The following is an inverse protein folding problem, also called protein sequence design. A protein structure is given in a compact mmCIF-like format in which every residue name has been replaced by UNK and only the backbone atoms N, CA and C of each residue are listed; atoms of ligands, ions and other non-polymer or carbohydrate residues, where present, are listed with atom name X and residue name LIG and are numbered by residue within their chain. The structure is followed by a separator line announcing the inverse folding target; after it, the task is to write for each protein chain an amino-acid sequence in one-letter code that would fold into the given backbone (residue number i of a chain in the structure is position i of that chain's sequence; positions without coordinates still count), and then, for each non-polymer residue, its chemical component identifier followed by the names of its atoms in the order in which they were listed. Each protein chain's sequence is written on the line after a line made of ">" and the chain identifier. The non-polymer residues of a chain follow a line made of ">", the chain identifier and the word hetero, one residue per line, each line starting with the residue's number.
data_IF_900065195318
#
_entry.id   IF_900065195318
#
_cell.length_a   1.000
_cell.length_b   1.000
_cell.length_c   1.000
_cell.angle_alpha   90.00
_cell.angle_beta   90.00
_cell.angle_gamma   90.00
#
_symmetry.space_group_name_H-M   'P 1'
#
loop_
_entity.id
_entity.type
_entity.pdbx_description
1 polymer ?
#
# COMPACT_ATOMS: atom_id res chain seq x y z
N UNK A 1 -15.17 1.95 -4.70
CA UNK A 1 -15.50 0.59 -5.80
C UNK A 1 -14.29 0.15 -6.48
N UNK A 2 -12.75 -0.68 -6.05
CA UNK A 2 -11.78 -1.47 -6.65
C UNK A 2 -12.47 -2.05 -7.50
N UNK A 3 -12.20 -1.42 -9.21
CA UNK A 3 -12.29 -2.90 -9.99
C UNK A 3 -11.08 -3.95 -9.93
N UNK A 4 -11.29 -5.51 -9.98
CA UNK A 4 -10.78 -6.55 -9.91
C UNK A 4 -10.61 -7.42 -11.29
N UNK A 5 -9.38 -7.10 -12.20
CA UNK A 5 -9.99 -8.09 -13.02
C UNK A 5 -9.77 -9.23 -13.30
N UNK A 6 -10.78 -10.25 -13.89
CA UNK A 6 -10.94 -11.83 -13.70
C UNK A 6 -9.79 -11.95 -14.09
N UNK A 7 -9.13 -11.32 -15.33
CA UNK A 7 -7.62 -12.39 -16.15
C UNK A 7 -6.61 -12.24 -14.84
N UNK A 8 -5.94 -13.22 -15.17
CA UNK A 8 -4.73 -12.77 -13.73
C UNK A 8 -3.91 -12.46 -14.44
N UNK A 9 -3.16 -12.11 -15.33
CA UNK A 9 -2.35 -11.09 -15.73
C UNK A 9 -2.78 -9.64 -15.80
N UNK A 10 -3.99 -9.68 -15.93
CA UNK A 10 -4.68 -7.86 -16.03
C UNK A 10 -4.44 -7.72 -14.51
N UNK A 11 -5.11 -9.02 -13.69
CA UNK A 11 -5.21 -8.54 -12.20
C UNK A 11 -3.95 -8.21 -11.53
N UNK A 12 -2.97 -9.25 -12.04
CA UNK A 12 -1.46 -8.52 -11.36
C UNK A 12 -1.02 -7.47 -11.59
N UNK A 13 -1.18 -7.09 -12.51
CA UNK A 13 -0.55 -5.53 -13.51
C UNK A 13 -1.54 -4.31 -12.89
N UNK A 14 -3.31 -4.49 -12.62
CA UNK A 14 -3.56 -4.04 -11.68
C UNK A 14 -3.16 -3.94 -10.11
N UNK A 15 -2.92 -4.89 -9.59
CA UNK A 15 -2.41 -4.77 -8.46
C UNK A 15 -1.07 -3.80 -8.53
N UNK A 16 -0.01 -4.32 -8.96
CA UNK A 16 1.30 -3.55 -8.92
C UNK A 16 1.22 -2.04 -9.21
N UNK A 17 0.35 -1.54 -9.96
CA UNK A 17 -0.46 0.31 -10.56
C UNK A 17 -0.60 0.47 -8.82
N UNK A 18 -1.61 -0.24 -8.71
CA UNK A 18 -2.24 0.17 -7.28
C UNK A 18 -1.18 0.55 -6.02
N UNK A 19 -0.26 -0.71 -5.90
CA UNK A 19 1.16 -0.56 -5.07
C UNK A 19 1.98 1.19 -5.70
N UNK A 20 2.20 1.17 -6.80
CA UNK A 20 2.93 2.44 -7.39
C UNK A 20 1.98 3.88 -6.93
N UNK A 21 0.74 3.39 -7.30
CA UNK A 21 -0.03 4.74 -6.87
C UNK A 21 0.41 5.07 -5.26
N UNK A 22 -0.10 3.74 -4.37
CA UNK A 22 0.03 4.33 -2.92
C UNK A 22 1.59 4.55 -2.53
N UNK A 23 2.51 4.11 -2.83
CA UNK A 23 3.98 4.04 -2.52
C UNK A 23 3.93 6.00 -3.21
N UNK A 24 3.98 6.44 -4.05
CA UNK A 24 3.84 7.94 -4.56
C UNK A 24 3.30 8.73 -3.35
N UNK A 25 2.08 8.30 -3.23
CA UNK A 25 1.11 8.85 -1.86
C UNK A 25 2.24 8.93 -0.55
N UNK A 26 2.99 7.61 -0.48
CA UNK A 26 3.96 7.44 1.00
C UNK A 26 4.86 8.48 0.69
N UNK A 27 5.84 8.91 -0.53
CA UNK A 27 6.64 9.36 -0.51
C UNK A 27 6.10 11.05 -0.74
N UNK A 28 5.12 11.19 -0.89
CA UNK A 28 4.21 12.84 -0.79
C UNK A 28 4.26 12.98 0.94
N UNK A 29 4.18 11.96 1.72
CA UNK A 29 4.29 12.13 2.89
C UNK A 29 5.11 11.48 3.79
N UNK A 30 6.20 11.67 3.13
CA UNK A 30 7.50 11.51 4.02
C UNK A 30 7.69 9.94 4.79
N UNK A 31 7.13 8.80 4.38
CA UNK A 31 7.15 7.76 5.13
C UNK A 31 7.33 6.99 3.93
N UNK A 32 7.76 6.54 2.91
CA UNK A 32 7.88 5.73 1.82
C UNK A 32 9.27 5.04 2.01
N UNK A 33 9.73 5.44 2.90
CA UNK A 33 11.30 5.03 3.04
C UNK A 33 11.35 4.51 4.75
N UNK A 34 10.26 4.09 5.52
CA UNK A 34 10.05 3.90 6.69
C UNK A 34 10.14 1.98 6.23
N UNK A 35 11.13 1.88 7.43
CA UNK A 35 11.47 0.26 7.40
C UNK A 35 10.54 -0.57 7.15
N UNK A 36 9.76 -0.11 8.15
CA UNK A 36 8.12 -0.90 8.54
C UNK A 36 7.12 -1.08 6.96
N UNK A 37 7.20 0.09 6.48
CA UNK A 37 6.23 0.77 5.47
C UNK A 37 6.85 0.00 4.14
N UNK A 38 8.20 0.09 3.83
CA UNK A 38 9.34 -0.86 2.80
C UNK A 38 8.95 -2.05 3.18
N UNK A 39 9.15 -2.64 4.34
CA UNK A 39 8.72 -4.01 4.30
C UNK A 39 7.59 -4.81 3.47
N UNK A 40 6.68 -4.09 4.19
CA UNK A 40 4.84 -4.11 3.92
C UNK A 40 4.91 -3.97 2.15
N UNK A 41 5.27 -3.21 1.47
CA UNK A 41 5.35 -3.18 -0.18
C UNK A 41 5.68 -4.45 -0.43
N UNK A 42 7.14 -4.44 -0.08
CA UNK A 42 7.85 -5.91 -0.60
C UNK A 42 6.68 -7.00 -0.40
N UNK A 43 6.40 -7.04 0.88
CA UNK A 43 5.76 -8.41 0.63
C UNK A 43 4.24 -7.97 0.23
N UNK A 44 3.46 -7.07 0.21
CA UNK A 44 2.06 -6.93 -1.01
C UNK A 44 2.94 -6.64 -2.32
N UNK A 45 4.08 -6.80 -2.71
CA UNK A 45 4.35 -7.18 -4.16
C UNK A 45 4.22 -8.78 -4.82
N UNK A 46 4.53 -9.45 -3.88
CA UNK A 46 4.81 -10.98 -3.70
C UNK A 46 3.04 -11.64 -3.98
N UNK A 47 2.47 -10.64 -3.20
CA UNK A 47 0.93 -10.87 -3.22
C UNK A 47 0.00 -10.48 -4.39
N UNK A 48 0.67 -9.75 -4.88
CA UNK A 48 0.05 -9.08 -6.66
C UNK A 48 -0.38 -10.45 -7.25
N UNK A 49 -1.67 -10.42 -7.97
CA UNK A 49 -2.24 -11.74 -8.45
C UNK A 49 -3.21 -12.55 -7.74
N UNK A 50 -2.70 -12.67 -6.72
CA UNK A 50 -3.63 -13.52 -5.12
C UNK A 50 -4.84 -12.86 -4.77
N UNK A 51 -6.16 -13.84 -4.53
CA UNK A 51 -7.38 -13.69 -4.20
C UNK A 51 -7.15 -12.59 -3.06
N UNK A 52 -6.42 -12.84 -2.25
CA UNK A 52 -6.42 -12.22 -0.50
C UNK A 52 -5.18 -10.58 -0.82
N UNK A 53 -5.00 -10.63 -2.10
CA UNK A 53 -4.32 -9.09 -2.10
C UNK A 53 -5.24 -7.38 -1.92
N UNK A 54 -6.34 -7.62 -2.20
CA UNK A 54 -7.20 -6.75 -1.80
C UNK A 54 -7.32 -6.04 -0.23
N UNK A 55 -7.73 -7.28 0.24
CA UNK A 55 -7.88 -7.27 1.84
C UNK A 55 -6.34 -7.07 2.48
N UNK A 56 -5.10 -7.55 2.12
CA UNK A 56 -4.25 -6.83 2.69
C UNK A 56 -3.39 -6.11 2.27
N UNK A 57 -3.82 -5.49 1.22
CA UNK A 57 -3.95 -3.89 0.32
C UNK A 57 -4.79 -3.01 1.54
N UNK A 58 -5.65 -3.36 1.52
CA UNK A 58 -6.76 -2.26 2.76
C UNK A 58 -6.36 -2.15 4.28
N UNK A 59 -5.82 -3.31 4.66
CA UNK A 59 -4.84 -3.40 6.18
C UNK A 59 -3.54 -2.38 6.19
N UNK A 60 -2.70 -2.51 4.89
CA UNK A 60 -1.65 -1.78 5.17
C UNK A 60 -1.92 -0.58 4.62
N UNK A 61 -3.06 -0.06 3.76
CA UNK A 61 -3.49 1.45 4.17
C UNK A 61 -3.86 1.77 4.99
N UNK A 62 -4.84 1.22 5.98
CA UNK A 62 -5.10 1.61 7.05
C UNK A 62 -4.24 2.10 8.05
N UNK A 63 -3.03 1.11 8.00
CA UNK A 63 -1.76 0.76 8.81
C UNK A 63 -1.36 2.56 8.44
N UNK A 64 -0.90 2.84 7.36
CA UNK A 64 -0.21 3.85 6.50
C UNK A 64 -0.83 5.48 7.42
N UNK A 65 -2.22 5.12 6.72
CA UNK A 65 -3.32 6.49 7.30
C UNK A 65 -2.82 6.74 8.65
N UNK A 66 -3.01 5.61 9.59
CA UNK A 66 -2.74 6.00 11.09
C UNK A 66 -1.34 5.98 11.59
N UNK A 67 -0.57 5.46 10.55
CA UNK A 67 1.17 5.75 10.80
C UNK A 67 1.39 7.59 10.61
N UNK A 68 0.88 8.23 9.64
CA UNK A 68 0.88 9.50 9.44
C UNK A 68 0.28 10.14 10.08
N UNK A 69 -0.74 10.10 10.99
CA UNK A 69 -1.76 10.43 11.68
C UNK A 69 -1.29 10.51 12.70
N UNK A 70 -0.20 9.73 13.54
CA UNK A 70 0.31 9.30 15.00
C UNK A 70 1.54 10.40 14.70
N UNK A 71 2.59 10.30 13.66
CA UNK A 71 4.03 10.99 13.05
C UNK A 71 3.04 12.87 13.16
N UNK A 72 1.88 12.99 12.59
CA UNK A 72 1.82 14.66 12.67
C UNK A 72 1.78 14.97 14.32
N UNK A 73 0.93 14.17 14.68
CA UNK A 73 1.17 14.69 16.75
C UNK A 73 2.28 14.32 17.48
N UNK A 74 2.87 13.54 16.74
CA UNK A 74 4.41 13.83 17.63
C UNK A 74 5.53 15.20 16.96
N UNK A 75 5.14 15.83 15.74
CA UNK A 75 5.82 16.61 15.14
C UNK A 75 5.03 18.12 15.59
N UNK A 76 4.13 18.30 16.80
CA UNK A 76 3.18 19.31 16.64
C UNK A 76 3.47 19.63 18.50
N UNK A 77 4.27 18.75 19.05
CA UNK A 77 4.84 18.76 20.86
C UNK A 77 6.08 19.25 20.94
#
# INVERSE_FOLDING_TARGET
>A
MIFVPKDLKKKREHDINLLRMFYLFCEEKEVAYDDDIQRSFHHLVKWTGKVEFVDEFIQFESFVLNYIDNKKLSKNK
#
